data_IF_518132557071
#
_entry.id   IF_518132557071
#
_cell.length_a   1.000
_cell.length_b   1.000
_cell.length_c   1.000
_cell.angle_alpha   90.00
_cell.angle_beta   90.00
_cell.angle_gamma   90.00
#
_symmetry.space_group_name_H-M   'P 1'
#
loop_
_entity.id
_entity.type
_entity.pdbx_description
1 polymer ?
#
# COMPACT_ATOMS: atom_id res chain seq x y z
N UNK A 1 -3.12 -28.75 -9.15
CA UNK A 1 -3.66 -27.38 -8.41
C UNK A 1 -3.02 -26.38 -8.89
N UNK A 2 -3.80 -25.48 -9.22
CA UNK A 2 -3.81 -24.15 -8.34
C UNK A 2 -5.13 -23.37 -7.28
N UNK A 3 -5.39 -23.29 -6.87
CA UNK A 3 -6.12 -22.39 -5.77
C UNK A 3 -5.63 -20.84 -5.89
N UNK A 4 -5.76 -20.35 -6.81
CA UNK A 4 -5.51 -18.87 -7.37
C UNK A 4 -6.11 -17.62 -6.46
N UNK A 5 -5.52 -17.84 -5.17
CA UNK A 5 -5.71 -16.95 -3.85
C UNK A 5 -6.95 -17.41 -3.30
N UNK A 6 -6.87 -17.52 -1.71
CA UNK A 6 -8.40 -18.01 -1.01
C UNK A 6 -9.08 -17.37 -1.44
N UNK A 7 -8.87 -16.37 -0.61
CA UNK A 7 -9.94 -14.70 -0.98
C UNK A 7 -9.15 -13.45 -1.31
N UNK A 8 -9.55 -12.49 -1.40
CA UNK A 8 -8.86 -11.09 -2.28
C UNK A 8 -8.05 -10.51 -1.28
N UNK A 9 -8.13 -10.85 0.17
CA UNK A 9 -6.86 -10.42 1.27
C UNK A 9 -5.63 -10.83 1.02
N UNK A 10 -5.47 -12.39 0.71
CA UNK A 10 -4.96 -12.84 0.04
C UNK A 10 -3.82 -12.52 -0.87
N UNK A 11 -4.65 -12.24 -2.00
CA UNK A 11 -4.36 -11.48 -3.58
C UNK A 11 -3.95 -10.26 -3.15
N UNK A 12 -4.37 -9.26 -2.26
CA UNK A 12 -3.96 -7.90 -2.00
C UNK A 12 -2.49 -8.44 -1.29
N UNK A 13 -2.39 -9.38 -0.34
CA UNK A 13 -1.24 -9.18 0.87
C UNK A 13 -0.06 -9.43 -0.10
N UNK A 14 0.07 -10.42 -1.03
CA UNK A 14 1.19 -10.93 -1.93
C UNK A 14 1.51 -9.64 -2.87
N UNK A 15 0.28 -8.94 -3.83
CA UNK A 15 0.63 -7.89 -4.58
C UNK A 15 1.59 -6.65 -3.07
N UNK A 16 1.27 -6.38 -2.44
CA UNK A 16 1.72 -5.48 -1.28
C UNK A 16 3.05 -5.93 -1.03
N UNK A 17 3.54 -7.19 -0.74
CA UNK A 17 4.71 -7.36 -0.61
C UNK A 17 5.75 -7.86 -1.27
N UNK A 18 5.24 -7.87 -2.36
CA UNK A 18 5.78 -7.87 -3.85
C UNK A 18 6.42 -6.41 -4.04
N UNK A 19 5.22 -5.61 -3.96
CA UNK A 19 5.63 -3.63 -4.41
C UNK A 19 6.69 -3.26 -2.82
N UNK A 20 6.32 -3.50 -1.79
CA UNK A 20 7.18 -2.76 -0.73
C UNK A 20 8.69 -4.04 -1.21
N UNK A 21 8.47 -5.20 -1.37
CA UNK A 21 9.99 -5.92 -1.61
C UNK A 21 10.79 -4.95 -3.03
N UNK A 22 10.27 -4.62 -3.90
CA UNK A 22 10.83 -4.23 -5.05
C UNK A 22 11.58 -2.63 -4.84
N UNK A 23 10.80 -2.06 -4.00
CA UNK A 23 10.78 -0.98 -3.59
C UNK A 23 12.28 -1.09 -2.44
N UNK A 24 11.95 -1.92 -1.89
CA UNK A 24 13.42 -2.19 -0.91
C UNK A 24 14.46 -2.71 -1.57
N UNK A 25 14.17 -3.33 -2.32
CA UNK A 25 15.38 -3.33 -3.57
C UNK A 25 15.87 -2.44 -3.77
N UNK A 26 15.36 -1.51 -4.64
CA UNK A 26 15.62 -0.28 -5.01
C UNK A 26 16.45 0.88 -3.98
N UNK A 27 16.68 0.56 -2.81
CA UNK A 27 16.75 1.46 -1.40
C UNK A 27 15.44 2.66 -1.22
N UNK A 28 14.36 2.37 -1.73
CA UNK A 28 13.24 2.66 -1.09
C UNK A 28 12.99 2.64 -0.26
N UNK A 29 12.23 2.74 0.79
CA UNK A 29 12.16 2.84 2.44
C UNK A 29 10.57 3.19 2.14
N UNK A 30 9.79 2.72 2.05
CA UNK A 30 8.07 3.11 2.97
C UNK A 30 8.16 4.07 3.86
N UNK A 31 7.30 5.02 4.06
CA UNK A 31 7.15 5.69 5.10
C UNK A 31 6.01 4.91 6.49
N UNK A 32 6.31 4.71 8.02
CA UNK A 32 5.49 4.09 8.17
C UNK A 32 3.99 4.26 8.01
N UNK A 33 3.90 5.45 7.85
CA UNK A 33 1.99 5.55 7.47
C UNK A 33 1.33 5.25 6.01
N UNK A 34 2.65 4.98 5.06
CA UNK A 34 2.70 4.07 3.81
C UNK A 34 2.43 2.75 4.06
N UNK A 35 2.91 2.00 5.02
CA UNK A 35 2.70 0.72 5.87
C UNK A 35 1.63 0.07 6.49
N UNK A 36 1.30 1.35 7.54
CA UNK A 36 -0.25 0.77 7.55
C UNK A 36 -1.29 1.14 6.92
N UNK A 37 -1.27 2.05 5.91
CA UNK A 37 -2.09 2.20 4.71
C UNK A 37 -2.22 0.80 4.21
N UNK A 38 -1.04 0.50 3.84
CA UNK A 38 -1.29 -1.08 2.72
C UNK A 38 -1.68 -1.87 3.46
N UNK A 39 -1.42 -2.16 4.84
CA UNK A 39 -2.18 -3.28 5.95
C UNK A 39 -3.32 -2.74 5.71
N UNK A 40 -4.34 -1.65 6.11
CA UNK A 40 -5.63 -1.40 5.53
C UNK A 40 -6.21 -1.79 4.29
N UNK A 41 -5.44 -1.68 3.34
CA UNK A 41 -5.83 -2.01 1.93
C UNK A 41 -5.92 -3.55 1.94
N UNK A 42 -4.67 -4.29 2.77
CA UNK A 42 -4.94 -5.43 2.75
C UNK A 42 -6.07 -6.23 3.50
N UNK A 43 -6.39 -5.62 4.65
CA UNK A 43 -7.70 -6.11 5.21
C UNK A 43 -9.15 -5.63 4.63
N UNK A 44 -8.86 -4.82 4.19
CA UNK A 44 -10.12 -4.47 2.75
C UNK A 44 -10.36 -2.84 3.65
N UNK A 45 -10.17 -2.07 4.62
CA UNK A 45 -10.25 -1.13 5.09
C UNK A 45 -10.38 0.05 4.18
N UNK A 46 -9.59 0.09 3.16
CA UNK A 46 -9.13 1.20 2.30
C UNK A 46 -8.97 0.61 1.06
N UNK A 47 -9.13 1.67 0.54
CA UNK A 47 -8.74 1.46 -1.39
C UNK A 47 -8.08 1.84 -1.66
N UNK A 48 -6.97 1.86 -2.66
CA UNK A 48 -5.66 2.61 -3.19
C UNK A 48 -6.15 3.76 -3.93
N UNK A 49 -7.35 4.19 -3.80
CA UNK A 49 -7.67 5.49 -4.36
C UNK A 49 -8.00 6.29 -3.18
N UNK A 50 -8.36 5.79 -2.12
CA UNK A 50 -8.13 6.68 -0.93
C UNK A 50 -6.67 6.87 -0.43
N UNK A 51 -5.54 5.48 -0.77
CA UNK A 51 -4.60 5.88 0.05
C UNK A 51 -3.45 6.90 -0.87
N UNK A 52 -3.96 7.16 -2.14
CA UNK A 52 -3.34 8.27 -3.44
C UNK A 52 -3.88 10.00 -2.75
N UNK A 53 -5.53 9.42 -2.54
CA UNK A 53 -5.79 11.23 -2.55
C UNK A 53 -5.51 11.34 -1.08
N UNK A 54 -5.16 10.81 -0.23
CA UNK A 54 -4.56 11.05 1.17
C UNK A 54 -3.47 11.41 0.99
N UNK A 55 -1.95 10.63 0.17
CA UNK A 55 -0.71 11.35 -0.10
C UNK A 55 -0.68 12.18 -0.62
N UNK A 56 -1.76 12.67 -2.01
CA UNK A 56 -1.81 13.77 -2.63
C UNK A 56 -1.84 15.31 -1.59
N UNK A 57 -2.65 15.04 -1.05
CA UNK A 57 -3.34 16.09 0.05
C UNK A 57 -2.59 16.39 0.85
N UNK A 58 -1.48 15.29 1.37
CA UNK A 58 -0.34 15.38 2.55
C UNK A 58 0.84 16.23 1.63
N UNK A 59 1.11 15.76 0.37
CA UNK A 59 1.80 16.10 -0.48
C UNK A 59 1.75 18.20 -0.52
N UNK A 60 0.51 18.19 -1.09
CA UNK A 60 -0.24 19.68 -1.48
C UNK A 60 0.03 20.24 0.18
N UNK A 61 -0.28 20.04 1.12
CA UNK A 61 -0.07 20.45 2.61
C UNK A 61 1.41 20.83 2.65
N UNK A 62 2.21 19.86 2.73
CA UNK A 62 3.62 19.96 3.16
C UNK A 62 4.22 21.03 2.14
N UNK A 63 4.09 21.58 1.14
CA UNK A 63 4.35 22.38 0.37
C UNK A 63 3.86 24.07 0.33
N UNK A 64 2.46 23.94 1.68
CA UNK A 64 1.90 25.51 1.50
C UNK A 64 2.67 26.16 2.89
N UNK A 65 3.01 25.03 3.38
CA UNK A 65 3.89 25.74 5.07
C UNK A 65 5.16 25.70 4.80
#
# INVERSE_FOLDING_TARGET
MPTKFANQSQARQYNVSNAVASARIEGIVPTKQLEQNLTDYVAGKKSIAQILEETKQRYVTLRRG
#
